data_IF_031297043919
#
_entry.id   IF_031297043919
#
_cell.length_a   1.000
_cell.length_b   1.000
_cell.length_c   1.000
_cell.angle_alpha   90.00
_cell.angle_beta   90.00
_cell.angle_gamma   90.00
#
_symmetry.space_group_name_H-M   'P 1'
#
loop_
_entity.id
_entity.type
_entity.pdbx_description
1 polymer ?
#
# COMPACT_ATOMS: atom_id res chain seq x y z
N UNK A 1 -15.30 7.56 -16.85
CA UNK A 1 -17.02 8.04 -16.89
C UNK A 1 -17.22 9.47 -16.95
N UNK A 2 -16.35 10.01 -16.76
CA UNK A 2 -15.90 11.85 -16.62
C UNK A 2 -15.60 12.25 -17.96
N UNK A 3 -16.19 13.43 -18.19
CA UNK A 3 -16.12 14.03 -19.39
C UNK A 3 -14.57 14.96 -19.48
N UNK A 4 -13.81 14.90 -18.09
CA UNK A 4 -12.71 15.51 -18.42
C UNK A 4 -11.70 14.56 -18.13
N UNK A 5 -12.06 13.12 -18.19
CA UNK A 5 -10.82 12.32 -18.36
C UNK A 5 -9.95 11.82 -19.46
N UNK A 6 -9.33 11.39 -19.17
CA UNK A 6 -8.34 10.97 -20.60
C UNK A 6 -8.81 10.23 -21.71
N UNK A 7 -9.62 8.93 -21.43
CA UNK A 7 -10.79 8.27 -22.10
C UNK A 7 -12.12 8.62 -21.51
N UNK A 8 -13.21 9.63 -22.02
CA UNK A 8 -14.31 10.16 -21.03
C UNK A 8 -15.24 8.70 -22.08
N UNK A 9 -16.33 8.62 -21.23
CA UNK A 9 -16.97 6.92 -21.06
C UNK A 9 -16.38 5.68 -20.24
N UNK A 10 -14.72 5.87 -20.46
CA UNK A 10 -14.77 4.92 -19.67
C UNK A 10 -14.49 4.42 -18.53
N UNK A 11 -15.00 2.70 -18.38
CA UNK A 11 -15.55 2.70 -16.81
C UNK A 11 -14.08 2.52 -16.15
N UNK A 12 -14.92 2.69 -14.62
CA UNK A 12 -14.06 2.33 -13.65
C UNK A 12 -13.52 1.56 -13.33
N UNK A 13 -12.76 1.00 -14.11
CA UNK A 13 -12.03 -0.09 -13.81
C UNK A 13 -10.64 -0.58 -14.14
N UNK A 14 -9.89 -1.11 -13.15
CA UNK A 14 -8.45 -1.58 -13.02
C UNK A 14 -7.86 -1.84 -14.38
N UNK A 15 -8.21 -2.55 -15.18
CA UNK A 15 -8.05 -2.45 -16.35
C UNK A 15 -7.80 -1.33 -17.04
N UNK A 16 -9.10 -0.53 -16.86
CA UNK A 16 -9.13 0.71 -17.69
C UNK A 16 -8.28 1.67 -17.23
N UNK A 17 -7.83 1.63 -15.59
CA UNK A 17 -6.63 2.81 -15.13
C UNK A 17 -5.49 1.82 -15.50
N UNK A 18 -4.84 0.88 -15.67
CA UNK A 18 -3.86 0.39 -16.28
C UNK A 18 -3.35 0.93 -17.53
N UNK A 19 -4.14 0.91 -18.32
CA UNK A 19 -4.62 1.46 -19.62
C UNK A 19 -3.61 2.42 -20.27
N UNK A 20 -4.74 3.44 -19.28
CA UNK A 20 -4.21 4.85 -19.40
C UNK A 20 -2.76 5.03 -18.71
N UNK A 21 -2.14 4.80 -17.74
CA UNK A 21 -1.15 5.13 -17.17
C UNK A 21 0.18 4.13 -18.02
N UNK A 22 -0.21 2.98 -18.49
CA UNK A 22 0.79 2.94 -19.64
C UNK A 22 0.93 3.73 -21.16
N UNK A 23 -0.54 4.13 -21.86
CA UNK A 23 -0.85 5.16 -22.62
C UNK A 23 0.04 6.36 -21.88
N UNK A 24 -0.22 7.08 -21.39
CA UNK A 24 0.41 8.21 -20.66
C UNK A 24 1.77 8.32 -20.00
N UNK A 25 2.69 6.98 -19.82
CA UNK A 25 3.81 6.67 -19.90
C UNK A 25 5.04 6.39 -21.05
N UNK A 26 3.98 5.72 -21.93
CA UNK A 26 4.96 5.69 -22.53
C UNK A 26 4.56 7.03 -23.76
N UNK A 27 3.46 7.50 -24.08
CA UNK A 27 3.52 8.48 -24.68
C UNK A 27 4.31 9.95 -24.25
N UNK A 28 4.64 10.30 -23.06
CA UNK A 28 5.20 10.92 -22.24
C UNK A 28 7.39 10.96 -21.89
N UNK A 29 7.04 9.82 -22.15
CA UNK A 29 8.51 8.32 -21.76
C UNK A 29 9.01 9.69 -20.48
N UNK A 30 8.70 9.68 -19.10
CA UNK A 30 9.14 9.99 -18.27
C UNK A 30 10.63 9.60 -17.89
N UNK A 31 11.21 10.07 -17.25
CA UNK A 31 12.55 9.71 -15.92
C UNK A 31 12.55 9.95 -15.00
N UNK A 32 11.47 10.58 -14.80
CA UNK A 32 11.01 10.44 -13.12
C UNK A 32 9.40 10.33 -13.09
N UNK A 33 9.05 9.35 -12.32
CA UNK A 33 7.17 9.41 -12.00
C UNK A 33 7.07 9.61 -10.48
N UNK A 34 6.63 10.59 -10.00
CA UNK A 34 6.07 11.21 -8.47
C UNK A 34 4.74 10.25 -8.23
N UNK A 35 4.50 10.33 -7.65
CA UNK A 35 3.47 9.38 -6.98
C UNK A 35 3.35 8.93 -5.63
N UNK A 36 1.88 8.54 -5.20
CA UNK A 36 1.33 8.49 -3.82
C UNK A 36 2.16 6.86 -3.00
N UNK A 37 2.25 6.86 -2.09
CA UNK A 37 3.51 6.11 -1.57
C UNK A 37 2.56 4.43 -1.12
N UNK A 38 2.80 3.41 -1.38
CA UNK A 38 2.08 2.32 -0.82
C UNK A 38 1.65 2.13 0.57
N UNK A 39 2.29 3.22 1.21
CA UNK A 39 1.81 3.10 2.86
C UNK A 39 0.92 4.09 3.19
N UNK A 40 0.34 4.68 1.54
CA UNK A 40 -0.99 5.89 2.48
C UNK A 40 -1.84 5.15 3.10
N UNK A 41 -2.92 5.49 3.90
CA UNK A 41 -4.16 5.04 3.99
C UNK A 41 -5.27 5.38 3.16
N UNK A 42 -5.07 6.40 2.31
CA UNK A 42 -6.13 6.49 1.41
C UNK A 42 -6.04 5.51 0.05
N UNK A 43 -7.19 4.39 -0.19
CA UNK A 43 -6.98 3.45 -1.05
C UNK A 43 -6.96 3.35 -2.79
N UNK A 44 -7.20 4.56 -3.30
CA UNK A 44 -7.15 5.34 -4.61
C UNK A 44 -5.38 5.78 -4.98
N UNK A 45 -4.54 6.35 -3.62
CA UNK A 45 -3.55 6.47 -3.38
C UNK A 45 -2.62 5.11 -3.61
N UNK A 46 -2.90 4.02 -2.88
CA UNK A 46 -2.51 3.12 -2.93
C UNK A 46 -2.87 2.19 -4.33
N UNK A 47 -3.90 2.47 -4.69
CA UNK A 47 -4.10 1.87 -6.23
C UNK A 47 -3.36 2.53 -7.50
N UNK A 48 -3.52 3.40 -7.70
CA UNK A 48 -2.17 4.17 -8.11
C UNK A 48 -1.16 3.97 -8.55
N UNK A 49 -0.54 3.65 -7.03
CA UNK A 49 1.38 3.19 -6.45
C UNK A 49 1.26 1.83 -7.53
N UNK A 50 0.05 0.53 -7.20
CA UNK A 50 0.36 -0.32 -7.66
C UNK A 50 -0.22 -0.67 -8.95
N UNK A 51 -1.15 0.25 -9.53
CA UNK A 51 -1.09 0.37 -11.42
C UNK A 51 -0.09 0.77 -11.93
N UNK A 52 0.80 1.96 -11.34
CA UNK A 52 1.72 2.35 -12.15
C UNK A 52 2.91 1.28 -11.72
N UNK A 53 3.40 0.62 -10.87
CA UNK A 53 4.24 -0.34 -10.81
C UNK A 53 4.27 -1.36 -11.79
N UNK A 54 2.65 -1.79 -12.06
CA UNK A 54 2.74 -2.54 -13.39
C UNK A 54 2.69 -2.13 -14.77
N UNK A 55 2.58 -0.97 -14.67
CA UNK A 55 2.34 0.11 -15.76
C UNK A 55 3.72 -0.29 -16.08
N UNK A 56 4.69 0.62 -15.58
CA UNK A 56 6.41 0.26 -15.26
C UNK A 56 7.33 -1.11 -15.78
N UNK A 57 6.34 -1.76 -15.35
CA UNK A 57 6.77 -3.59 -15.63
C UNK A 57 6.54 -3.90 -17.28
N UNK A 58 5.31 -3.66 -17.39
CA UNK A 58 4.81 -4.39 -18.77
C UNK A 58 5.70 -3.20 -19.55
N UNK A 59 6.22 -2.01 -19.71
CA UNK A 59 7.25 -1.05 -20.40
C UNK A 59 8.43 -1.13 -20.26
N UNK A 60 8.73 -1.99 -19.02
CA UNK A 60 10.27 -1.60 -18.78
C UNK A 60 11.46 -2.10 -19.85
N UNK A 61 11.10 -2.96 -21.20
CA UNK A 61 11.93 -2.95 -22.30
C UNK A 61 11.74 -1.95 -23.28
N UNK A 62 11.03 -0.93 -22.66
CA UNK A 62 11.56 0.79 -23.88
C UNK A 62 11.73 1.64 -22.48
N UNK A 63 10.85 1.88 -21.24
CA UNK A 63 11.35 3.04 -20.64
C UNK A 63 11.76 2.11 -18.80
N UNK A 64 12.83 3.10 -18.01
CA UNK A 64 12.72 2.98 -16.59
C UNK A 64 12.74 4.17 -15.93
N UNK A 65 11.83 4.67 -15.86
CA UNK A 65 11.71 5.91 -14.76
C UNK A 65 12.37 5.65 -13.63
N UNK A 66 12.69 6.29 -12.73
CA UNK A 66 12.80 6.32 -11.44
C UNK A 66 11.58 6.64 -10.70
N UNK A 67 11.44 5.99 -9.97
CA UNK A 67 9.94 6.37 -8.96
C UNK A 67 10.48 6.75 -7.56
N UNK A 68 9.11 8.32 -7.20
CA UNK A 68 9.32 8.97 -6.12
C UNK A 68 8.71 8.92 -5.64
N UNK A 69 7.87 8.13 -4.54
CA UNK A 69 6.62 8.16 -3.92
C UNK A 69 6.81 9.08 -2.81
N UNK A 70 5.60 9.85 -2.70
CA UNK A 70 5.23 10.55 -1.25
C UNK A 70 4.15 10.44 -0.64
N UNK A 71 4.11 10.57 0.40
CA UNK A 71 3.27 10.23 1.59
C UNK A 71 1.82 11.31 1.66
N UNK A 72 0.73 11.30 2.11
CA UNK A 72 -0.13 12.03 2.27
C UNK A 72 -0.73 11.62 3.54
N UNK A 73 -1.93 10.87 3.47
CA UNK A 73 -2.40 10.11 4.42
C UNK A 73 -1.84 8.93 5.41
N UNK A 74 -1.29 9.58 6.65
CA UNK A 74 -0.76 8.42 7.60
C UNK A 74 -1.08 9.12 8.84
N UNK A 75 -1.13 8.02 9.85
CA UNK A 75 -1.85 8.53 10.91
C UNK A 75 -0.51 9.21 12.11
N UNK A 76 -0.93 10.71 12.55
CA UNK A 76 -0.63 11.39 13.35
C UNK A 76 0.90 11.98 12.48
N UNK A 77 0.58 11.96 10.79
CA UNK A 77 2.09 12.15 10.13
C UNK A 77 1.27 13.61 9.35
N UNK A 78 1.99 14.44 8.77
CA UNK A 78 3.14 15.21 9.05
C UNK A 78 3.04 16.01 10.71
N UNK A 79 3.82 15.95 11.33
CA UNK A 79 3.95 16.55 12.63
C UNK A 79 5.04 17.49 13.16
N UNK A 80 4.81 18.81 13.36
CA UNK A 80 3.82 19.22 13.92
C UNK A 80 2.64 19.09 12.96
N UNK A 81 1.26 19.46 13.24
CA UNK A 81 0.57 19.96 11.82
C UNK A 81 0.11 21.10 11.83
N UNK A 82 -0.36 21.53 10.59
CA UNK A 82 -0.64 23.27 10.61
C UNK A 82 0.74 23.82 9.82
N UNK A 83 0.63 25.25 9.04
CA UNK A 83 1.78 25.83 8.67
C UNK A 83 2.72 26.02 9.24
N UNK A 84 4.04 25.84 9.33
CA UNK A 84 4.97 25.74 9.62
C UNK A 84 6.25 25.30 8.39
N UNK A 85 6.48 26.34 7.60
CA UNK A 85 7.18 26.45 6.59
C UNK A 85 8.42 27.16 6.43
N UNK A 86 8.98 26.81 7.48
CA UNK A 86 10.22 27.29 8.30
C UNK A 86 11.01 26.07 8.31
N UNK A 87 10.13 24.15 8.57
CA UNK A 87 10.11 23.86 8.94
C UNK A 87 10.60 22.68 8.02
N UNK A 88 11.45 21.15 8.68
CA UNK A 88 11.54 20.06 7.57
C UNK A 88 10.30 19.38 7.72
N UNK A 89 9.69 18.29 6.55
CA UNK A 89 9.26 17.42 6.78
C UNK A 89 9.94 16.73 6.87
N UNK A 90 9.39 15.74 7.87
CA UNK A 90 10.26 14.28 8.53
C UNK A 90 9.57 13.06 7.77
N UNK A 91 10.45 11.89 7.49
CA UNK A 91 9.71 11.14 7.67
C UNK A 91 8.88 10.23 8.68
N UNK A 92 7.85 9.28 8.64
CA UNK A 92 7.14 8.94 9.58
C UNK A 92 8.41 8.05 10.59
N UNK A 93 7.91 8.22 11.81
CA UNK A 93 9.47 7.27 12.58
C UNK A 93 9.60 6.11 12.19
N UNK A 94 8.19 5.23 12.27
CA UNK A 94 8.15 3.97 11.73
C UNK A 94 8.66 3.33 10.11
N UNK A 95 8.97 4.80 9.61
CA UNK A 95 9.70 4.26 8.59
C UNK A 95 10.82 4.67 7.60
N UNK A 96 11.23 5.86 9.34
CA UNK A 96 12.40 6.32 8.93
C UNK A 96 14.01 5.57 8.95
N UNK A 97 13.82 4.54 8.94
CA UNK A 97 14.94 3.53 8.42
C UNK A 97 15.08 2.46 7.78
N UNK A 98 13.47 1.85 7.06
CA UNK A 98 12.95 1.08 6.54
C UNK A 98 13.17 2.06 5.08
N UNK A 99 13.13 2.67 4.44
CA UNK A 99 12.74 3.71 3.29
C UNK A 99 14.43 4.37 3.38
N UNK A 100 14.82 4.15 2.16
CA UNK A 100 15.54 5.63 1.78
C UNK A 100 15.02 6.62 1.52
N UNK A 101 15.05 7.60 2.22
CA UNK A 101 13.78 8.82 1.96
C UNK A 101 15.02 9.90 1.58
N UNK A 102 14.68 10.16 0.05
CA UNK A 102 15.05 11.28 -0.17
C UNK A 102 14.50 12.68 0.05
N UNK A 103 15.23 13.79 -0.40
CA UNK A 103 14.51 15.22 0.38
C UNK A 103 15.29 15.67 -0.85
N UNK A 104 13.87 16.89 -0.93
CA UNK A 104 13.95 18.14 -2.18
C UNK A 104 14.01 18.93 -1.33
N UNK A 105 15.24 20.39 -1.14
CA UNK A 105 14.68 21.35 -0.29
C UNK A 105 13.88 22.39 -1.70
N UNK A 106 13.18 22.84 -1.06
CA UNK A 106 12.18 24.28 -1.30
C UNK A 106 12.86 25.58 -1.05
N UNK A 107 12.92 26.42 -2.08
CA UNK A 107 13.16 27.85 -1.18
C UNK A 107 11.71 28.47 -0.83
N UNK A 108 12.64 29.59 -0.55
CA UNK A 108 10.92 30.63 0.55
C UNK A 108 9.92 30.78 -0.47
N UNK A 109 10.28 30.68 -2.48
CA UNK A 109 9.62 31.35 -3.46
C UNK A 109 8.45 30.21 -3.64
N UNK A 110 9.31 28.45 -3.99
CA UNK A 110 8.91 27.36 -4.01
C UNK A 110 7.79 27.14 -2.98
N UNK A 111 7.93 27.37 -1.80
CA UNK A 111 7.15 27.39 -0.89
C UNK A 111 5.80 28.16 -0.77
N UNK A 112 5.94 29.28 -0.98
CA UNK A 112 5.08 30.35 -1.11
C UNK A 112 4.06 29.99 -2.40
N UNK A 113 4.75 29.68 -3.40
CA UNK A 113 3.59 28.99 -4.89
C UNK A 113 2.97 27.84 -4.12
N UNK A 114 3.39 26.66 -3.42
CA UNK A 114 2.83 25.85 -3.09
C UNK A 114 1.69 25.49 -2.05
N UNK A 115 1.98 26.78 -1.26
CA UNK A 115 0.69 27.08 -0.65
C UNK A 115 -0.05 27.79 -1.32
N UNK A 116 -0.09 28.78 -2.47
CA UNK A 116 -0.76 29.66 -3.20
C UNK A 116 -2.04 28.52 -4.06
N UNK A 117 -1.05 26.93 -4.38
CA UNK A 117 -1.17 25.89 -5.34
C UNK A 117 -2.21 25.17 -4.74
N UNK A 118 -1.93 25.19 -3.09
CA UNK A 118 -2.97 24.16 -2.26
C UNK A 118 -4.51 24.62 -1.71
N UNK A 119 -3.97 26.24 -2.04
CA UNK A 119 -5.42 27.10 -1.95
C UNK A 119 -6.37 27.43 -3.20
N UNK A 120 -5.92 27.21 -4.33
CA UNK A 120 -6.75 26.86 -5.41
C UNK A 120 -7.27 25.68 -5.10
N UNK A 121 -7.43 24.47 -4.60
CA UNK A 121 -8.30 23.30 -4.50
C UNK A 121 -9.85 23.84 -3.24
N UNK A 122 -10.74 25.03 -3.29
CA UNK A 122 -11.56 25.55 -2.98
C UNK A 122 -12.30 24.90 -2.04
N UNK A 123 -12.78 23.66 -2.63
CA UNK A 123 -13.53 22.72 -1.96
C UNK A 123 -13.20 21.89 -0.93
N UNK A 124 -11.56 21.33 -1.08
CA UNK A 124 -10.75 20.88 -0.15
C UNK A 124 -10.31 21.70 0.52
N UNK A 125 -10.00 22.53 0.50
CA UNK A 125 -9.04 23.68 1.37
C UNK A 125 -9.62 24.35 2.23
N UNK A 126 -11.60 24.55 2.07
CA UNK A 126 -12.16 25.20 3.13
C UNK A 126 -12.17 24.20 4.50
N UNK A 127 -12.80 22.91 4.48
CA UNK A 127 -12.79 21.86 5.23
C UNK A 127 -11.57 21.71 5.98
N UNK A 128 -10.19 21.57 5.56
CA UNK A 128 -9.00 20.75 5.61
C UNK A 128 -7.70 22.00 5.80
N UNK A 129 -7.75 23.03 5.58
CA UNK A 129 -6.78 23.69 5.74
C UNK A 129 -5.55 23.67 6.40
N UNK A 130 -5.73 23.29 7.88
CA UNK A 130 -5.09 22.70 8.85
C UNK A 130 -3.89 21.79 8.01
N UNK A 131 -4.92 20.65 8.10
CA UNK A 131 -3.86 19.28 7.20
C UNK A 131 -3.42 19.55 6.84
N UNK A 132 -4.00 20.47 5.10
CA UNK A 132 -3.08 20.54 4.16
C UNK A 132 -2.07 21.49 4.31
N UNK A 133 -2.26 22.63 4.76
CA UNK A 133 -0.64 23.66 5.46
C UNK A 133 -0.08 22.67 5.80
N UNK A 134 -0.50 21.48 6.34
CA UNK A 134 1.29 20.75 7.31
C UNK A 134 1.84 20.02 6.36
N UNK A 135 2.32 20.31 4.83
CA UNK A 135 2.49 19.79 3.72
C UNK A 135 3.49 20.92 3.33
N UNK A 136 3.29 22.30 3.39
CA UNK A 136 3.93 23.50 3.17
C UNK A 136 4.99 23.73 4.33
N UNK A 137 5.91 22.91 3.88
CA UNK A 137 7.29 22.74 4.24
C UNK A 137 8.39 23.44 4.11
N UNK A 138 9.91 23.54 4.14
CA UNK A 138 11.23 23.66 3.65
C UNK A 138 11.65 22.44 2.89
N UNK A 139 10.85 21.27 2.39
CA UNK A 139 11.08 20.37 1.57
C UNK A 139 10.29 19.51 1.17
N UNK A 140 10.20 18.62 0.15
CA UNK A 140 9.74 17.84 -0.21
C UNK A 140 10.31 16.02 0.35
N UNK A 141 9.71 15.31 0.40
CA UNK A 141 9.67 13.90 1.07
C UNK A 141 9.45 12.78 -0.13
N UNK A 142 10.35 11.74 -0.72
CA UNK A 142 9.95 10.65 -1.38
C UNK A 142 10.49 9.65 -1.22
N UNK A 143 10.30 8.65 -0.67
CA UNK A 143 10.96 7.10 -0.45
C UNK A 143 10.02 5.94 -1.08
N UNK A 144 10.96 5.09 -1.52
CA UNK A 144 10.18 4.23 -2.54
C UNK A 144 10.51 2.57 -1.63
N UNK A 145 9.45 1.95 -0.92
CA UNK A 145 10.08 0.62 -0.24
C UNK A 145 11.02 0.26 -0.71
N UNK A 146 11.92 -0.86 -0.77
CA UNK A 146 12.92 -1.61 -1.12
C UNK A 146 12.28 -2.82 -1.78
N UNK A 147 12.63 -3.18 -2.65
CA UNK A 147 12.14 -4.65 -3.00
C UNK A 147 12.48 -5.86 -2.63
N UNK A 148 11.84 -6.75 -2.22
CA UNK A 148 12.19 -7.57 -1.32
C UNK A 148 12.82 -9.42 -2.55
N UNK A 149 13.72 -9.72 -2.40
CA UNK A 149 13.87 -10.89 -2.89
C UNK A 149 13.69 -12.00 -2.02
N UNK A 150 12.82 -12.90 -2.47
CA UNK A 150 12.69 -14.51 -2.20
C UNK A 150 13.26 -15.30 -2.40
N UNK A 151 13.96 -16.05 -1.47
CA UNK A 151 14.70 -17.08 -2.18
C UNK A 151 14.09 -18.37 -1.61
N UNK A 152 14.05 -19.69 -2.16
CA UNK A 152 13.38 -20.83 -1.40
C UNK A 152 14.36 -21.20 -0.66
N UNK A 153 13.86 -21.74 0.56
CA UNK A 153 14.06 -22.47 1.46
C UNK A 153 15.59 -21.67 2.43
N UNK A 154 15.08 -20.08 2.28
CA UNK A 154 15.75 -19.24 3.41
C UNK A 154 14.44 -18.68 4.54
N UNK A 155 15.62 -18.32 5.35
CA UNK A 155 14.69 -17.66 6.08
C UNK A 155 13.91 -16.55 6.23
N UNK A 156 12.55 -16.76 7.04
CA UNK A 156 11.74 -15.55 6.66
C UNK A 156 11.58 -13.81 6.90
N UNK A 157 11.53 -13.14 5.79
CA UNK A 157 11.57 -11.97 5.87
C UNK A 157 10.91 -11.01 6.59
N UNK A 158 10.80 -10.20 7.46
CA UNK A 158 9.96 -9.31 8.00
C UNK A 158 10.08 -8.28 6.81
N UNK A 159 8.56 -8.46 6.48
CA UNK A 159 7.94 -7.01 5.61
C UNK A 159 7.52 -5.51 6.52
N UNK A 160 7.49 -5.79 7.61
CA UNK A 160 7.63 -4.51 8.41
C UNK A 160 8.69 -4.54 9.72
N UNK A 161 8.67 -3.53 10.08
CA UNK A 161 9.29 -3.60 11.53
C UNK A 161 8.89 -4.06 12.54
N UNK A 162 9.70 -3.64 13.73
CA UNK A 162 8.73 -3.41 14.88
C UNK A 162 7.63 -2.96 15.13
N UNK A 163 5.89 -3.29 14.84
CA UNK A 163 5.19 -1.87 14.89
C UNK A 163 4.32 -2.28 16.34
N UNK A 164 4.99 -2.47 17.81
CA UNK A 164 4.02 -3.21 18.65
C UNK A 164 4.07 -1.29 19.59
N UNK A 165 4.61 -0.27 19.22
CA UNK A 165 4.65 0.54 19.61
C UNK A 165 3.42 1.77 18.98
N UNK A 166 3.83 1.32 17.40
CA UNK A 166 2.93 2.30 16.30
C UNK A 166 1.55 1.40 16.47
N UNK A 167 1.00 0.41 16.90
CA UNK A 167 -0.37 -0.35 16.67
C UNK A 167 -1.22 0.37 18.61
N UNK A 168 -0.21 0.58 19.56
CA UNK A 168 -0.82 1.48 20.65
C UNK A 168 -1.53 2.63 20.23
N UNK A 169 -1.05 3.48 19.31
CA UNK A 169 -1.42 4.70 19.03
C UNK A 169 -3.28 4.44 17.58
N UNK A 170 -4.06 5.32 18.69
CA UNK A 170 -5.04 4.80 17.23
C UNK A 170 -5.07 5.79 16.34
N UNK A 171 -5.43 5.64 15.45
CA UNK A 171 -6.19 6.16 14.00
C UNK A 171 -7.00 7.48 14.47
N UNK A 172 -6.60 8.43 13.83
CA UNK A 172 -7.09 9.70 14.53
C UNK A 172 -8.67 9.95 13.68
N UNK A 173 -9.17 8.96 12.86
CA UNK A 173 -10.68 9.11 12.25
C UNK A 173 -11.38 7.53 13.24
N UNK A 174 -11.00 7.16 14.39
CA UNK A 174 -11.62 6.06 14.79
C UNK A 174 -12.19 7.07 16.34
N UNK A 175 -13.54 6.68 16.79
CA UNK A 175 -13.82 6.81 18.05
C UNK A 175 -13.56 6.14 18.81
N UNK A 176 -13.85 6.49 20.22
CA UNK A 176 -13.42 5.59 21.22
C UNK A 176 -14.37 4.43 21.20
N UNK A 177 -15.29 4.69 20.91
CA UNK A 177 -15.72 2.86 20.88
C UNK A 177 -15.17 2.14 20.02
N UNK A 178 -14.69 2.32 18.31
CA UNK A 178 -14.23 1.82 17.78
C UNK A 178 -12.52 1.47 18.46
N UNK A 179 -12.20 2.40 18.97
CA UNK A 179 -10.83 1.94 19.41
C UNK A 179 -10.42 1.14 20.22
N UNK A 180 -11.65 0.60 21.06
CA UNK A 180 -11.67 -0.49 21.93
C UNK A 180 -11.66 -1.94 20.88
N UNK A 181 -12.25 -1.77 19.78
CA UNK A 181 -12.22 -3.00 19.20
C UNK A 181 -10.98 -3.37 17.74
N UNK A 182 -10.04 -2.16 18.13
CA UNK A 182 -8.68 -1.66 17.51
C UNK A 182 -7.89 -3.28 17.92
N UNK A 183 -7.41 -3.85 16.39
CA UNK A 183 -6.83 -4.85 16.23
C UNK A 183 -5.68 -4.30 15.34
N UNK A 184 -4.61 -3.94 15.48
CA UNK A 184 -3.44 -3.90 14.51
C UNK A 184 -2.56 -5.01 14.02
N UNK A 185 -2.06 -4.84 13.22
CA UNK A 185 -1.34 -5.89 12.84
C UNK A 185 0.44 -5.28 13.27
N UNK A 186 1.06 -6.22 14.01
CA UNK A 186 2.25 -6.00 14.32
C UNK A 186 3.37 -6.53 13.61
N UNK A 187 3.38 -7.48 13.29
CA UNK A 187 4.61 -8.18 12.05
C UNK A 187 3.67 -9.08 11.59
N UNK A 188 4.66 -8.77 9.97
CA UNK A 188 3.78 -9.33 8.78
C UNK A 188 5.85 -10.01 8.58
N UNK A 189 5.84 -11.33 8.07
CA UNK A 189 6.75 -12.37 7.43
C UNK A 189 6.14 -12.94 6.27
N UNK A 190 7.04 -13.44 5.25
CA UNK A 190 6.93 -13.89 4.00
C UNK A 190 8.66 -14.65 3.79
N UNK A 191 8.14 -15.91 3.52
CA UNK A 191 8.88 -16.96 3.49
C UNK A 191 8.98 -17.84 2.31
N UNK A 192 9.64 -18.17 1.47
CA UNK A 192 9.50 -19.29 0.31
C UNK A 192 9.99 -20.09 1.06
N UNK A 193 9.40 -21.44 0.25
CA UNK A 193 10.09 -22.64 0.60
C UNK A 193 9.75 -22.87 -1.30
N UNK A 194 10.70 -24.23 -1.78
CA UNK A 194 10.68 -24.29 -3.18
C UNK A 194 9.20 -23.85 -4.26
N UNK A 195 7.85 -24.36 -3.18
CA UNK A 195 6.44 -24.22 -4.45
C UNK A 195 5.56 -23.34 -3.56
N UNK A 196 6.09 -23.16 -2.02
CA UNK A 196 4.88 -22.97 -1.33
C UNK A 196 4.99 -21.45 -0.45
N UNK A 197 4.21 -20.18 -0.52
CA UNK A 197 4.44 -18.86 0.23
C UNK A 197 3.95 -19.07 1.68
N UNK A 198 5.07 -19.06 2.59
CA UNK A 198 3.93 -19.12 3.80
C UNK A 198 4.05 -17.72 4.12
N UNK A 199 2.76 -16.82 4.46
CA UNK A 199 2.45 -15.97 4.93
C UNK A 199 2.38 -15.71 6.02
N UNK A 200 3.30 -14.85 7.27
CA UNK A 200 2.84 -15.18 8.75
C UNK A 200 2.23 -13.74 8.95
N UNK A 201 1.26 -13.93 9.85
CA UNK A 201 1.40 -12.37 10.58
C UNK A 201 0.75 -12.23 12.34
N UNK A 202 1.38 -11.30 12.84
CA UNK A 202 0.81 -11.32 14.01
C UNK A 202 0.11 -9.92 14.74
N UNK A 203 -0.72 -10.04 15.62
CA UNK A 203 -1.78 -9.70 15.44
C UNK A 203 -1.29 -8.35 16.97
N UNK A 204 -2.02 -7.57 16.81
CA UNK A 204 -1.77 -6.44 18.83
C UNK A 204 -2.91 -7.19 19.42
N UNK A 205 -3.90 -8.08 18.91
CA UNK A 205 -5.13 -9.00 20.09
C UNK A 205 -6.08 -9.29 19.23
N UNK A 206 -6.42 -10.10 19.50
CA UNK A 206 -7.58 -11.47 19.52
C UNK A 206 -8.63 -11.08 18.29
N UNK A 207 -8.97 -11.64 17.06
CA UNK A 207 -10.36 -10.78 16.81
C UNK A 207 -11.13 -11.14 17.70
N UNK A 208 -12.38 -10.01 17.78
CA UNK A 208 -13.69 -10.03 18.01
C UNK A 208 -15.11 -10.09 16.87
N UNK A 209 -16.08 -10.59 17.39
CA UNK A 209 -17.18 -10.39 16.61
C UNK A 209 -16.71 -9.42 15.64
N UNK A 210 -16.92 -9.35 14.09
CA UNK A 210 -17.16 -7.92 13.13
C UNK A 210 -15.66 -7.60 12.86
N UNK A 211 -14.31 -8.00 13.52
CA UNK A 211 -13.18 -7.33 13.28
C UNK A 211 -12.78 -8.73 12.18
N UNK A 212 -12.27 -8.40 11.26
CA UNK A 212 -11.41 -9.07 10.26
C UNK A 212 -10.17 -8.80 9.51
N UNK A 213 -9.40 -9.57 9.04
CA UNK A 213 -7.84 -9.51 8.02
C UNK A 213 -8.64 -9.48 7.11
N UNK A 214 -7.63 -8.63 5.66
CA UNK A 214 -7.26 -9.35 4.66
C UNK A 214 -6.11 -9.04 4.40
N UNK A 215 -5.46 -10.52 3.97
CA UNK A 215 -4.12 -10.16 3.37
C UNK A 215 -4.16 -10.14 1.86
N UNK A 216 -3.43 -9.62 0.96
CA UNK A 216 -3.70 -9.45 -0.30
C UNK A 216 -2.41 -10.11 -1.00
N UNK A 217 -2.65 -11.00 -1.75
CA UNK A 217 -1.45 -11.53 -2.53
C UNK A 217 -1.78 -11.27 -3.96
N UNK A 218 -1.63 -10.31 -4.86
CA UNK A 218 -1.45 -9.88 -6.15
C UNK A 218 -0.32 -10.24 -7.18
N UNK A 219 -0.28 -11.63 -8.05
CA UNK A 219 0.70 -12.16 -8.67
C UNK A 219 0.54 -11.16 -9.89
N UNK A 220 2.28 -10.95 -10.24
CA UNK A 220 2.53 -10.27 -11.32
C UNK A 220 3.59 -11.54 -12.15
N UNK A 221 3.14 -11.73 -13.73
CA UNK A 221 3.86 -12.39 -14.77
C UNK A 221 4.25 -11.56 -16.06
N UNK A 222 5.10 -11.36 -16.14
CA UNK A 222 5.70 -10.65 -17.60
C UNK A 222 5.14 -11.49 -18.77
N UNK A 223 4.23 -10.96 -19.79
CA UNK A 223 4.20 -11.21 -20.96
C UNK A 223 2.35 -11.96 -20.60
N UNK A 224 1.62 -11.60 -19.70
CA UNK A 224 0.08 -11.61 -19.07
C UNK A 224 -0.27 -10.54 -18.32
N UNK A 225 -1.61 -10.50 -19.29
CA UNK A 225 -2.55 -9.16 -18.75
C UNK A 225 -2.76 -8.90 -17.50
N UNK A 226 -2.30 -8.42 -16.72
CA UNK A 226 -2.19 -8.19 -15.62
C UNK A 226 -3.66 -8.87 -14.73
N UNK A 227 -4.84 -8.31 -15.30
CA UNK A 227 -6.21 -8.50 -15.34
C UNK A 227 -6.64 -9.75 -15.12
N UNK A 228 -5.78 -10.91 -16.01
CA UNK A 228 -5.81 -12.33 -16.08
C UNK A 228 -5.21 -12.99 -14.68
N UNK A 229 -4.57 -11.95 -14.29
CA UNK A 229 -3.52 -13.05 -13.25
C UNK A 229 -4.35 -13.26 -11.62
N UNK A 230 -4.21 -13.81 -11.53
CA UNK A 230 -5.11 -14.11 -9.70
C UNK A 230 -4.46 -12.85 -8.88
N UNK A 231 -5.84 -12.90 -8.68
CA UNK A 231 -5.82 -11.45 -6.96
C UNK A 231 -6.49 -12.10 -6.04
N UNK A 232 -5.53 -12.80 -5.01
CA UNK A 232 -6.00 -13.80 -3.86
C UNK A 232 -6.22 -12.99 -2.58
N UNK A 233 -7.18 -12.83 -2.15
CA UNK A 233 -7.19 -11.85 -1.22
C UNK A 233 -7.55 -13.33 0.12
N UNK A 234 -7.08 -13.54 1.18
CA UNK A 234 -7.54 -13.87 2.30
C UNK A 234 -7.82 -13.21 3.47
N UNK A 235 -9.08 -13.32 3.47
CA UNK A 235 -9.90 -12.86 4.27
C UNK A 235 -10.70 -13.47 5.59
N UNK A 236 -9.87 -13.26 6.87
CA UNK A 236 -10.42 -13.75 8.07
C UNK A 236 -10.93 -13.11 9.38
N UNK A 237 -11.70 -14.01 9.69
CA UNK A 237 -12.47 -13.53 11.26
C UNK A 237 -12.88 -14.15 12.09
N UNK A 238 -13.24 -14.07 12.99
CA UNK A 238 -13.34 -14.66 14.39
C UNK A 238 -13.62 -16.29 13.93
N UNK A 239 -12.82 -17.24 14.25
CA UNK A 239 -12.45 -18.63 14.04
C UNK A 239 -13.02 -19.24 12.33
N UNK A 240 -13.22 -18.03 11.46
CA UNK A 240 -13.38 -18.53 10.21
C UNK A 240 -12.48 -17.64 8.74
N UNK A 241 -12.33 -18.45 7.97
CA UNK A 241 -11.40 -17.75 6.96
C UNK A 241 -12.11 -17.93 5.80
N UNK A 242 -12.18 -17.07 4.65
CA UNK A 242 -12.48 -17.32 3.64
C UNK A 242 -11.34 -16.69 2.23
N UNK A 243 -11.55 -17.34 1.06
CA UNK A 243 -10.24 -17.30 0.05
C UNK A 243 -10.90 -16.94 -1.35
N UNK A 244 -10.46 -15.62 -1.76
CA UNK A 244 -11.06 -15.28 -2.93
C UNK A 244 -9.90 -14.79 -4.23
N UNK A 245 -10.29 -14.82 -5.50
CA UNK A 245 -9.54 -14.43 -6.51
C UNK A 245 -10.92 -13.49 -6.97
N UNK A 246 -9.94 -12.23 -7.16
CA UNK A 246 -10.99 -10.62 -6.61
C UNK A 246 -12.46 -10.97 -6.33
N UNK A 247 -13.25 -10.84 -6.77
CA UNK A 247 -14.73 -11.21 -6.20
C UNK A 247 -15.04 -12.67 -6.09
N UNK A 248 -14.56 -13.62 -6.89
CA UNK A 248 -14.96 -15.35 -7.31
C UNK A 248 -14.39 -15.40 -5.11
N UNK A 249 -15.50 -15.95 -4.47
CA UNK A 249 -14.84 -17.50 -3.61
C UNK A 249 -14.41 -18.49 -4.32
N UNK A 250 -12.76 -18.81 -3.48
CA UNK A 250 -12.29 -19.83 -4.15
C UNK A 250 -12.65 -21.12 -3.04
N UNK A 251 -12.35 -22.36 -3.02
CA UNK A 251 -12.30 -23.47 -2.26
C UNK A 251 -11.08 -23.32 -1.63
N UNK A 252 -10.76 -24.26 -0.31
CA UNK A 252 -9.97 -24.39 0.40
C UNK A 252 -8.28 -24.71 -0.68
N UNK A 253 -8.56 -26.59 -1.01
CA UNK A 253 -7.76 -26.68 -1.82
C UNK A 253 -6.44 -27.01 -0.85
N UNK A 254 -5.60 -26.48 -1.49
CA UNK A 254 -4.46 -27.28 -1.49
C UNK A 254 -3.64 -26.22 0.13
N UNK A 255 -4.37 -24.94 -0.02
CA UNK A 255 -4.27 -23.71 0.78
C UNK A 255 -3.86 -24.79 2.55
N UNK A 256 -2.80 -24.38 3.34
CA UNK A 256 -2.52 -24.66 4.78
C UNK A 256 -3.05 -23.58 5.21
N UNK A 257 -3.55 -23.19 6.57
CA UNK A 257 -4.36 -22.37 7.16
C UNK A 257 -4.25 -22.56 8.51
N UNK A 258 -3.32 -21.69 9.38
CA UNK A 258 -3.22 -21.94 10.87
C UNK A 258 -3.84 -20.65 11.42
N UNK A 259 -5.32 -20.94 12.47
CA UNK A 259 -5.31 -19.46 13.14
C UNK A 259 -5.37 -19.77 14.26
N UNK A 260 -4.47 -18.69 15.02
CA UNK A 260 -4.12 -19.30 16.83
C UNK A 260 -4.57 -17.71 16.92
N UNK A 261 -5.32 -17.29 17.88
CA UNK A 261 -5.59 -15.50 18.71
C UNK A 261 -4.79 -14.48 18.31
N UNK A 262 -3.04 -14.80 18.28
CA UNK A 262 -2.70 -13.40 18.24
C UNK A 262 -1.76 -13.92 16.79
N UNK A 263 -2.01 -14.97 15.96
CA UNK A 263 -1.25 -15.59 14.83
C UNK A 263 -1.70 -15.92 14.13
N UNK A 264 -1.51 -15.80 13.01
CA UNK A 264 -2.40 -16.09 11.44
C UNK A 264 -1.12 -16.63 10.46
N UNK A 265 -1.11 -17.71 10.32
CA UNK A 265 0.08 -18.63 9.03
C UNK A 265 -0.68 -18.92 8.19
N UNK A 266 -0.40 -18.73 7.01
CA UNK A 266 -1.00 -19.35 5.75
C UNK A 266 0.23 -19.39 4.26
N UNK A 267 -0.10 -21.05 4.64
CA UNK A 267 1.09 -21.88 3.51
C UNK A 267 0.24 -21.46 2.13
N UNK A 268 0.24 -21.25 1.03
CA UNK A 268 -0.08 -21.01 -0.04
C UNK A 268 0.81 -21.39 -1.47
N UNK A 269 0.44 -22.24 -2.18
CA UNK A 269 0.88 -22.79 -3.43
C UNK A 269 1.03 -21.41 -4.47
N UNK A 270 2.61 -21.64 -5.00
CA UNK A 270 3.01 -20.27 -5.77
C UNK A 270 2.09 -20.67 -7.16
N UNK A 271 1.37 -21.82 -7.87
CA UNK A 271 0.38 -22.30 -8.12
C UNK A 271 -0.88 -21.14 -8.10
N UNK A 272 -1.93 -21.38 -7.45
CA UNK A 272 -3.15 -20.89 -6.50
C UNK A 272 -2.57 -19.24 -6.94
N UNK A 273 -1.49 -18.71 -6.97
CA UNK A 273 -1.02 -17.35 -7.28
C UNK A 273 -0.88 -17.04 -8.28
N UNK A 274 -0.58 -18.42 -9.16
CA UNK A 274 -0.64 -17.94 -10.70
C UNK A 274 1.21 -18.41 -11.14
N UNK A 275 1.50 -18.94 -10.09
CA UNK A 275 3.41 -18.71 -10.18
C UNK A 275 3.92 -17.34 -10.83
N UNK A 276 4.13 -16.25 -10.03
CA UNK A 276 4.19 -15.06 -9.82
C UNK A 276 5.66 -15.24 -9.67
N UNK A 277 5.96 -14.19 -10.87
CA UNK A 277 7.64 -13.79 -11.12
C UNK A 277 8.15 -12.24 -10.02
N UNK A 278 6.95 -11.76 -9.77
CA UNK A 278 6.80 -10.45 -8.74
C UNK A 278 5.45 -11.01 -7.67
N UNK A 279 5.22 -10.70 -6.34
CA UNK A 279 4.24 -10.63 -5.56
C UNK A 279 4.05 -9.52 -5.48
N UNK A 280 2.82 -8.58 -5.30
CA UNK A 280 2.64 -7.26 -4.60
C UNK A 280 1.40 -7.68 -3.37
N UNK A 281 2.29 -7.68 -2.44
CA UNK A 281 1.58 -8.13 -0.91
C UNK A 281 1.02 -6.96 0.06
N UNK A 282 0.05 -6.75 0.80
CA UNK A 282 -0.01 -6.19 1.91
C UNK A 282 -1.33 -6.62 2.65
N UNK A 283 -1.40 -6.01 3.85
CA UNK A 283 -2.49 -6.59 4.64
C UNK A 283 -3.20 -5.26 5.72
N UNK A 284 -4.69 -5.67 5.86
CA UNK A 284 -5.45 -4.43 6.38
C UNK A 284 -6.12 -5.16 7.71
N UNK A 285 -6.35 -4.41 8.93
CA UNK A 285 -7.68 -4.93 9.60
C UNK A 285 -8.66 -4.26 9.34
N UNK A 286 -10.09 -4.52 9.57
CA UNK A 286 -10.95 -3.72 10.05
C UNK A 286 -11.95 -4.30 10.50
N UNK A 287 -12.91 -3.13 11.42
CA UNK A 287 -14.73 -3.69 11.66
C UNK A 287 -15.77 -3.35 10.34
N UNK A 288 -16.08 -4.52 10.27
CA UNK A 288 -17.23 -4.27 8.98
C UNK A 288 -16.32 -3.27 7.82
N UNK A 289 -16.69 -2.69 7.50
CA UNK A 289 -16.67 -1.57 6.65
C UNK A 289 -15.34 -0.41 6.88
N UNK A 290 -15.16 -0.79 8.47
CA UNK A 290 -14.36 0.89 8.63
C UNK A 290 -13.00 0.16 8.84
N UNK A 291 -11.46 0.91 8.45
CA UNK A 291 -10.85 0.12 8.35
C UNK A 291 -9.74 0.33 9.34
N UNK A 292 -9.02 -0.11 10.43
CA UNK A 292 -8.51 -0.13 11.86
C UNK A 292 -6.98 0.12 11.20
N UNK A 293 -6.40 -0.76 10.98
CA UNK A 293 -4.54 -0.75 10.78
C UNK A 293 -4.36 -1.49 9.25
N UNK A 294 -3.10 -0.67 8.93
CA UNK A 294 -2.63 -0.76 7.80
C UNK A 294 -1.23 -0.86 7.15
N UNK A 295 -0.85 -1.83 6.49
CA UNK A 295 0.74 -2.38 6.21
C UNK A 295 1.02 -1.88 4.93
N UNK A 296 2.20 -1.07 4.96
CA UNK A 296 2.56 -0.68 3.96
C UNK A 296 2.16 -1.65 2.73
N UNK A 297 2.09 -1.50 1.09
CA UNK A 297 2.30 -2.39 0.38
C UNK A 297 3.63 -2.51 -0.35
N UNK A 298 4.30 -4.07 -0.40
CA UNK A 298 5.47 -4.26 -0.48
C UNK A 298 5.41 -4.98 -1.97
N UNK A 299 6.69 -4.83 -2.63
CA UNK A 299 6.93 -5.64 -3.39
C UNK A 299 7.87 -6.81 -3.54
N UNK A 300 7.57 -8.17 -3.84
CA UNK A 300 8.53 -9.21 -3.48
C UNK A 300 9.05 -10.14 -4.95
N UNK A 301 9.96 -9.94 -5.50
CA UNK A 301 10.61 -10.63 -6.52
C UNK A 301 10.70 -12.24 -5.88
N UNK A 302 10.12 -13.49 -6.44
CA UNK A 302 10.07 -14.48 -6.40
C UNK A 302 10.86 -15.33 -6.65
N UNK A 303 12.38 -15.43 -6.45
CA UNK A 303 13.11 -16.40 -7.45
C UNK A 303 12.84 -17.53 -7.60
N UNK A 304 12.85 -18.31 -8.42
CA UNK A 304 13.01 -19.68 -8.92
C UNK A 304 14.21 -20.19 -7.94
#
# INVERSE_FOLDING_TARGET
PYQESLRPGAPHKAEEILRDLKYVIARFKPTKIFLSHPADHNSDHIALYLFTLVATWDLNTRLTPSLHPYLTHFKRWPTPRGYKPASLLRPPKIYRYLIPWEESRLTQRYTATKLLAIKHHRSQYRPSHRYLRSFVRKNELFGRPPVVLLKPDSKAYALTANRTQFVTQLPEHLTTQLGSRFVGVEEEFMQLNSETLTATIKLSKPFSKNVGLSLYLFGYRQGRPFANMPKINLRFSYRRFRIFDKNQALDRGDLRIRQRPLKLTAQIPLKTLGNPQILLTGARTSFGRVPLDWISWRTLVVSK
#
